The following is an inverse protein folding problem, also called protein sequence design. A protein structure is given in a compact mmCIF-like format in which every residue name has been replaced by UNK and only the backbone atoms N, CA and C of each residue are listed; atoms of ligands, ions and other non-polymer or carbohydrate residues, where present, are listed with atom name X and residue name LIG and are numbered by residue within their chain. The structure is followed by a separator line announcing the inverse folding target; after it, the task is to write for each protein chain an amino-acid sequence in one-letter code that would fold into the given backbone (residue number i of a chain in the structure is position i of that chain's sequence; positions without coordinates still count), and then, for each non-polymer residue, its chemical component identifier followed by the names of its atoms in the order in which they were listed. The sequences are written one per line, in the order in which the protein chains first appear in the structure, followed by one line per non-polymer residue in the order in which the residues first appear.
data_IF_743301433147
#
_entry.id   IF_743301433147
#
_cell.length_a   1.000
_cell.length_b   1.000
_cell.length_c   1.000
_cell.angle_alpha   90.00
_cell.angle_beta   90.00
_cell.angle_gamma   90.00
#
_symmetry.space_group_name_H-M   'P 1'
#
loop_
_entity.id
_entity.type
_entity.pdbx_description
1 polymer ?
#
# COMPACT_ATOMS: atom_id res chain seq x y z
N UNK A 1 6.58 -7.77 26.89
CA UNK A 1 5.90 -6.48 27.37
C UNK A 1 7.11 -5.41 28.17
N UNK A 2 8.11 -5.21 27.29
CA UNK A 2 9.37 -4.21 27.71
C UNK A 2 9.95 -3.75 26.56
N UNK A 3 9.35 -4.33 25.92
CA UNK A 3 10.53 -3.03 24.28
C UNK A 3 9.74 -1.49 24.29
N UNK A 4 8.61 -1.03 24.90
CA UNK A 4 7.82 0.36 25.27
C UNK A 4 8.93 1.15 25.65
N UNK A 5 9.74 0.73 26.79
CA UNK A 5 10.38 1.43 27.34
C UNK A 5 11.78 2.09 27.24
N UNK A 6 11.92 1.61 26.03
CA UNK A 6 13.11 2.38 25.37
C UNK A 6 13.22 3.22 24.76
N UNK A 7 11.94 3.89 24.10
CA UNK A 7 11.93 5.25 23.44
C UNK A 7 11.42 6.13 23.87
N UNK A 8 11.26 6.49 25.36
CA UNK A 8 11.10 7.63 26.14
C UNK A 8 12.53 8.16 26.89
N UNK A 9 13.11 7.36 27.09
CA UNK A 9 14.90 8.39 27.47
C UNK A 9 15.56 8.62 26.84
N UNK A 10 15.12 8.80 25.29
CA UNK A 10 16.02 10.05 24.83
C UNK A 10 15.40 11.27 25.25
N UNK A 11 15.51 12.18 26.02
CA UNK A 11 14.97 13.61 26.06
C UNK A 11 16.11 14.05 25.32
N UNK A 12 15.90 15.40 24.27
CA UNK A 12 16.55 16.25 23.89
C UNK A 12 17.76 16.80 24.42
N UNK A 13 18.92 16.44 23.19
CA UNK A 13 20.07 17.12 23.42
C UNK A 13 20.60 17.33 22.31
N UNK A 14 20.26 18.28 21.32
CA UNK A 14 20.95 18.88 20.18
C UNK A 14 22.55 18.82 20.53
N UNK A 15 22.73 18.01 20.44
CA UNK A 15 24.83 18.21 19.87
C UNK A 15 25.03 18.62 18.55
N UNK A 16 25.16 19.84 18.24
CA UNK A 16 25.99 20.70 17.10
C UNK A 16 27.38 19.97 17.11
N UNK A 17 27.49 19.18 16.26
CA UNK A 17 28.65 18.96 15.68
C UNK A 17 28.87 20.07 14.87
N UNK A 18 30.09 20.52 16.08
CA UNK A 18 31.50 21.74 14.86
C UNK A 18 32.07 20.92 14.18
N UNK A 19 31.69 20.92 12.74
CA UNK A 19 32.53 20.67 11.84
C UNK A 19 33.54 20.96 11.64
N UNK A 20 34.53 21.05 11.78
CA UNK A 20 35.64 21.73 11.11
C UNK A 20 36.00 22.24 10.06
N UNK A 21 35.97 23.44 9.73
CA UNK A 21 35.84 24.14 7.85
C UNK A 21 37.49 23.85 7.52
N UNK A 22 37.86 22.70 7.33
CA UNK A 22 39.09 22.70 6.17
C UNK A 22 38.99 21.01 5.08
N UNK A 23 38.30 21.44 4.04
CA UNK A 23 38.96 20.31 2.68
C UNK A 23 38.14 20.53 1.98
N UNK A 24 38.09 21.88 1.20
CA UNK A 24 37.03 21.51 0.13
C UNK A 24 37.97 20.85 -1.32
N UNK A 25 37.51 19.58 -0.94
CA UNK A 25 37.55 18.43 -1.78
C UNK A 25 36.94 18.74 -3.17
N UNK A 26 38.08 19.28 -4.32
CA UNK A 26 37.33 19.49 -5.78
C UNK A 26 36.79 18.20 -5.45
N UNK A 27 34.91 18.61 -6.14
CA UNK A 27 34.12 17.60 -6.60
C UNK A 27 34.70 17.31 -8.16
N UNK A 28 34.96 15.77 -8.23
CA UNK A 28 35.47 15.42 -9.70
C UNK A 28 34.20 16.02 -10.47
N UNK A 29 34.55 16.48 -11.78
CA UNK A 29 33.36 17.16 -12.84
C UNK A 29 32.38 16.07 -13.19
N UNK A 30 31.07 15.84 -12.58
CA UNK A 30 30.74 14.75 -13.02
C UNK A 30 29.87 15.03 -14.43
N UNK A 31 30.18 14.11 -15.21
CA UNK A 31 30.03 14.37 -16.41
C UNK A 31 28.25 13.73 -16.77
N UNK A 32 27.54 14.70 -16.94
CA UNK A 32 25.83 15.10 -16.83
C UNK A 32 25.57 13.49 -17.55
N UNK A 33 25.47 12.70 -16.69
CA UNK A 33 24.90 11.33 -17.25
C UNK A 33 23.63 11.95 -17.99
N UNK A 34 23.14 10.90 -19.54
CA UNK A 34 22.77 11.35 -20.07
C UNK A 34 21.18 11.02 -19.99
N UNK A 35 20.47 12.16 -20.05
CA UNK A 35 19.33 12.20 -19.57
C UNK A 35 18.73 11.00 -19.70
N UNK A 36 18.30 10.12 -19.19
CA UNK A 36 17.62 8.94 -19.26
C UNK A 36 16.20 9.33 -20.41
N UNK A 37 16.56 8.30 -21.18
CA UNK A 37 15.06 8.22 -22.42
C UNK A 37 13.59 8.04 -21.46
N UNK A 38 13.59 8.54 -20.28
CA UNK A 38 12.06 7.72 -19.53
C UNK A 38 11.27 7.86 -20.40
N UNK A 39 10.70 9.45 -20.89
CA UNK A 39 9.92 9.00 -22.32
C UNK A 39 9.40 8.04 -22.95
N UNK A 40 10.73 7.18 -23.33
CA UNK A 40 10.57 5.67 -24.48
C UNK A 40 9.97 4.78 -23.63
N UNK A 41 10.50 4.70 -22.27
CA UNK A 41 10.10 3.31 -21.60
C UNK A 41 8.32 3.32 -21.05
N UNK A 42 7.63 4.95 -21.13
CA UNK A 42 6.33 4.72 -20.56
C UNK A 42 5.73 5.56 -21.81
N UNK A 43 5.97 5.42 -23.42
CA UNK A 43 4.79 5.28 -24.49
C UNK A 43 4.88 6.70 -24.76
N UNK A 44 5.88 8.16 -23.77
CA UNK A 44 5.47 9.51 -24.28
C UNK A 44 4.59 9.50 -23.74
N UNK A 45 3.83 9.67 -22.84
CA UNK A 45 3.44 10.28 -21.89
C UNK A 45 3.78 10.51 -20.81
N UNK A 46 3.44 11.87 -20.61
CA UNK A 46 4.04 12.93 -19.21
C UNK A 46 3.73 11.95 -17.99
N UNK A 47 4.88 11.87 -17.15
CA UNK A 47 3.97 10.96 -15.69
C UNK A 47 3.09 12.41 -14.96
N UNK A 48 2.34 11.64 -14.85
CA UNK A 48 1.33 12.24 -14.26
C UNK A 48 1.96 12.71 -12.40
N UNK A 49 2.22 13.46 -11.91
CA UNK A 49 2.91 14.14 -11.06
C UNK A 49 1.58 14.23 -10.26
N UNK A 50 0.72 13.68 -9.35
CA UNK A 50 -0.15 14.25 -8.38
C UNK A 50 0.10 15.12 -7.54
N UNK A 51 -0.45 16.29 -7.85
CA UNK A 51 -0.46 17.33 -7.21
C UNK A 51 -0.37 17.44 -5.89
N UNK A 52 -0.97 16.48 -4.97
CA UNK A 52 -0.96 16.24 -3.91
C UNK A 52 -0.93 15.05 -2.70
N UNK A 53 -0.05 14.39 -3.28
CA UNK A 53 -0.42 12.98 -2.83
C UNK A 53 1.47 12.77 -2.18
N UNK A 54 1.94 12.22 -1.43
CA UNK A 54 3.15 11.78 -1.35
C UNK A 54 3.41 10.20 -2.15
N UNK A 55 2.42 10.10 -3.03
CA UNK A 55 2.63 9.10 -4.10
C UNK A 55 3.16 9.85 -5.51
N UNK A 56 4.41 9.36 -5.77
CA UNK A 56 5.43 9.65 -7.20
C UNK A 56 5.40 8.87 -7.64
N UNK A 57 4.11 8.14 -8.10
CA UNK A 57 3.70 7.26 -9.13
C UNK A 57 2.39 7.32 -9.43
N UNK A 58 2.19 7.49 -10.29
CA UNK A 58 0.53 7.00 -11.35
C UNK A 58 -0.11 5.62 -11.15
N UNK A 59 -1.18 4.91 -11.09
CA UNK A 59 -1.81 4.29 -10.73
C UNK A 59 -1.38 3.17 -11.41
N UNK A 60 -1.33 1.72 -11.02
CA UNK A 60 -0.71 1.08 -11.80
C UNK A 60 -1.88 0.10 -12.60
N UNK A 61 -2.35 -0.12 -14.26
CA UNK A 61 -2.69 -0.78 -14.89
C UNK A 61 -3.62 -2.00 -14.66
N UNK A 62 -2.54 -2.54 -13.56
CA UNK A 62 -2.59 -4.16 -12.62
C UNK A 62 -3.83 -3.88 -11.62
N UNK A 63 -3.70 -2.75 -10.52
CA UNK A 63 -4.58 -2.72 -9.70
C UNK A 63 -5.79 -2.23 -10.42
N UNK A 64 -6.03 -1.18 -11.71
CA UNK A 64 -7.46 -0.96 -11.88
C UNK A 64 -8.15 -2.53 -12.94
N UNK A 65 -7.22 -3.11 -13.59
CA UNK A 65 -8.01 -4.17 -13.91
C UNK A 65 -8.34 -5.35 -12.95
N UNK A 66 -7.36 -5.10 -11.77
CA UNK A 66 -8.03 -6.05 -10.42
C UNK A 66 -9.10 -5.20 -9.89
N UNK A 67 -9.33 -4.60 -9.93
CA UNK A 67 -10.85 -3.26 -9.72
C UNK A 67 -12.03 -3.86 -9.89
N UNK A 68 -11.85 -3.95 -11.41
CA UNK A 68 -13.04 -4.34 -12.11
C UNK A 68 -13.21 -5.71 -12.54
N UNK A 69 -11.99 -5.97 -12.53
CA UNK A 69 -12.00 -8.05 -13.06
C UNK A 69 -12.37 -8.63 -11.85
N UNK A 70 -12.63 -8.19 -10.35
CA UNK A 70 -12.38 -8.87 -9.07
C UNK A 70 -13.60 -8.42 -8.09
N UNK A 71 -13.04 -7.31 -7.45
CA UNK A 71 -13.51 -6.15 -6.64
C UNK A 71 -15.17 -5.56 -6.91
N UNK A 72 -15.16 -5.15 -8.19
CA UNK A 72 -16.15 -4.92 -8.90
C UNK A 72 -17.41 -5.98 -9.46
N UNK A 73 -16.91 -7.33 -10.09
CA UNK A 73 -18.00 -8.10 -10.37
C UNK A 73 -18.18 -8.78 -8.96
N UNK A 74 -18.05 -9.00 -8.10
CA UNK A 74 -18.17 -9.34 -6.03
C UNK A 74 -18.92 -8.58 -5.75
N UNK A 75 -19.28 -7.07 -6.57
CA UNK A 75 -20.16 -6.05 -5.97
C UNK A 75 -19.43 -5.24 -4.55
N UNK A 76 -18.18 -5.34 -4.22
CA UNK A 76 -17.80 -5.04 -3.57
C UNK A 76 -17.61 -3.69 -3.11
N UNK A 77 -17.76 -3.19 -1.67
CA UNK A 77 -17.28 -1.30 -1.27
C UNK A 77 -15.97 -1.20 -0.66
N UNK A 78 -14.89 -0.50 -1.43
CA UNK A 78 -13.86 -0.08 -1.03
C UNK A 78 -13.91 0.99 -1.32
N UNK A 79 -12.38 1.62 -0.86
CA UNK A 79 -11.59 3.00 -0.55
C UNK A 79 -10.50 2.24 -1.78
N UNK A 80 -10.30 3.15 -2.97
CA UNK A 80 -8.91 2.77 -3.50
C UNK A 80 -7.78 3.84 -3.26
N UNK A 81 -6.67 3.30 -3.43
CA UNK A 81 -5.47 4.02 -2.90
C UNK A 81 -5.58 4.31 -1.45
N UNK A 82 -6.03 3.50 -0.14
CA UNK A 82 -6.56 3.76 1.22
C UNK A 82 -5.40 4.42 1.71
N UNK A 83 -5.12 5.75 2.13
CA UNK A 83 -3.84 6.26 2.63
C UNK A 83 -3.85 5.96 4.22
N UNK A 84 -2.91 6.00 4.65
CA UNK A 84 -2.27 5.59 6.13
C UNK A 84 -1.40 6.64 6.14
N UNK A 85 -2.20 7.60 6.91
CA UNK A 85 -1.82 8.70 7.08
C UNK A 85 -0.53 8.99 7.64
N UNK A 86 -0.29 8.06 8.80
CA UNK A 86 0.94 8.42 10.11
C UNK A 86 2.25 7.80 9.76
N UNK A 87 2.18 6.97 8.89
CA UNK A 87 3.27 6.62 7.78
C UNK A 87 3.70 6.66 5.92
N UNK A 88 2.69 7.61 6.12
CA UNK A 88 2.62 8.00 4.79
C UNK A 88 2.62 7.18 3.36
N UNK A 89 1.82 6.17 3.94
CA UNK A 89 1.45 4.93 2.40
C UNK A 89 0.69 4.95 2.46
N UNK A 90 0.16 3.96 0.60
CA UNK A 90 -1.02 3.89 0.59
C UNK A 90 -1.25 2.43 0.31
N UNK A 91 -2.37 1.88 0.39
CA UNK A 91 -2.82 0.34 0.33
C UNK A 91 -3.79 0.44 -0.59
N UNK A 92 -3.45 -0.60 -1.60
CA UNK A 92 -4.11 -0.12 -3.11
C UNK A 92 -6.15 -0.23 -3.13
N UNK A 93 -6.44 -1.11 -1.59
CA UNK A 93 -7.40 -1.24 -1.43
C UNK A 93 -8.13 -1.39 0.43
N UNK A 94 -8.79 -0.77 0.25
CA UNK A 94 -9.51 -0.86 1.49
C UNK A 94 -10.78 -1.17 1.49
N UNK A 95 -11.37 -2.31 2.15
CA UNK A 95 -12.09 -2.62 1.63
C UNK A 95 -13.47 -3.12 3.38
N UNK A 96 -14.32 -2.30 3.26
CA UNK A 96 -15.85 -2.76 4.26
C UNK A 96 -16.53 -4.17 3.88
N UNK A 97 -17.05 -5.09 4.68
CA UNK A 97 -18.35 -5.86 4.79
C UNK A 97 -19.48 -5.25 5.71
N UNK A 98 -20.13 -3.74 5.51
CA UNK A 98 -20.73 -3.77 6.17
C UNK A 98 -21.73 -3.13 4.50
N UNK A 99 -23.03 -3.40 4.98
CA UNK A 99 -24.17 -2.80 4.10
C UNK A 99 -25.11 -1.84 4.28
N UNK A 100 -25.17 -2.05 6.06
CA UNK A 100 -25.63 -0.66 6.31
C UNK A 100 -25.51 1.18 6.07
N UNK A 101 -24.38 1.01 5.79
CA UNK A 101 -23.40 2.44 5.95
C UNK A 101 -23.64 2.98 3.91
N UNK A 102 -24.43 4.11 3.92
CA UNK A 102 -24.35 4.67 3.33
C UNK A 102 -22.84 5.60 2.68
N UNK A 103 -22.42 5.26 1.70
CA UNK A 103 -21.06 5.70 1.53
C UNK A 103 -20.99 7.03 -0.22
N UNK A 104 -20.31 8.15 0.10
CA UNK A 104 -20.09 8.99 -1.12
C UNK A 104 -18.90 8.61 -1.80
N UNK A 105 -19.39 8.22 -2.95
CA UNK A 105 -18.59 7.37 -3.96
C UNK A 105 -17.83 8.81 -4.72
N UNK A 106 -16.71 8.22 -5.37
CA UNK A 106 -16.04 9.40 -6.44
C UNK A 106 -14.80 8.32 -7.59
N UNK A 107 -15.18 9.05 -8.50
CA UNK A 107 -14.17 8.07 -9.19
C UNK A 107 -12.47 8.54 -9.47
N UNK A 108 -11.08 7.52 -9.44
CA UNK A 108 -10.03 7.51 -9.29
C UNK A 108 -9.59 7.02 -10.72
N UNK A 109 -8.84 7.72 -11.39
CA UNK A 109 -8.17 7.19 -12.62
C UNK A 109 -8.83 5.67 -13.70
N UNK A 110 -10.55 6.18 -13.81
CA UNK A 110 -11.51 5.43 -13.67
C UNK A 110 -11.39 3.94 -13.20
N UNK A 111 -11.53 4.45 -11.87
CA UNK A 111 -11.94 3.28 -10.84
C UNK A 111 -13.20 3.81 -10.03
N UNK A 112 -14.45 3.35 -10.03
CA UNK A 112 -15.13 3.85 -8.97
C UNK A 112 -15.12 3.36 -7.48
N UNK A 113 -15.12 3.87 -6.84
CA UNK A 113 -14.52 3.82 -5.30
C UNK A 113 -15.39 4.50 -4.13
N UNK A 114 -15.10 4.48 -2.94
CA UNK A 114 -15.83 5.10 -2.13
C UNK A 114 -14.69 6.36 -1.58
N UNK A 115 -15.30 7.70 -1.60
CA UNK A 115 -14.50 8.67 -1.26
C UNK A 115 -14.01 8.56 0.60
N UNK A 116 -12.80 8.86 0.81
CA UNK A 116 -11.70 8.23 1.99
C UNK A 116 -12.51 9.62 2.73
N UNK A 117 -11.96 10.94 2.40
CA UNK A 117 -12.33 12.15 3.21
C UNK A 117 -13.86 12.50 3.41
N UNK A 118 -14.37 12.90 4.87
CA UNK A 118 -15.04 13.64 5.12
C UNK A 118 -16.30 12.24 5.54
N UNK A 119 -15.92 11.39 5.63
CA UNK A 119 -16.79 9.72 5.83
C UNK A 119 -16.24 9.29 6.57
N UNK A 120 -16.96 8.55 7.54
CA UNK A 120 -16.63 7.16 8.12
C UNK A 120 -16.60 5.92 7.22
N UNK A 121 -15.61 5.02 6.91
CA UNK A 121 -15.36 3.55 6.20
C UNK A 121 -15.07 3.16 7.34
N UNK A 122 -15.88 1.99 7.93
CA UNK A 122 -14.77 0.91 8.95
C UNK A 122 -14.14 -0.04 7.67
N UNK A 123 -13.05 0.18 7.68
CA UNK A 123 -12.25 -1.01 7.38
C UNK A 123 -12.52 -2.38 7.53
N UNK A 124 -12.59 -3.42 6.79
CA UNK A 124 -12.73 -5.23 7.49
C UNK A 124 -10.99 -5.85 7.42
N UNK A 125 -10.80 -5.29 6.01
CA UNK A 125 -9.81 -5.67 5.20
C UNK A 125 -8.63 -5.23 4.58
N UNK A 126 -7.57 -4.88 4.49
CA UNK A 126 -6.84 -4.39 3.14
C UNK A 126 -6.44 -5.50 2.22
N UNK A 127 -6.15 -4.50 0.55
CA UNK A 127 -5.47 -5.55 -0.11
C UNK A 127 -4.14 -4.74 -0.63
N UNK A 128 -3.45 -5.53 -0.81
CA UNK A 128 -2.11 -4.94 -1.87
C UNK A 128 -2.29 -5.94 -3.14
N UNK A 129 -1.61 -5.38 -4.28
CA UNK A 129 -1.40 -6.08 -5.53
C UNK A 129 -0.27 -5.98 -5.49
N UNK A 130 0.63 -7.09 -5.27
CA UNK A 130 2.27 -7.07 -5.18
C UNK A 130 2.44 -7.43 -6.66
N UNK A 131 3.26 -6.49 -7.69
CA UNK A 131 3.43 -6.99 -9.03
C UNK A 131 4.87 -7.89 -8.73
N UNK A 132 4.63 -9.16 -9.76
CA UNK A 132 5.72 -10.04 -9.38
C UNK A 132 7.47 -9.94 -9.37
N UNK A 133 7.81 -8.97 -10.16
CA UNK A 133 8.78 -8.29 -10.72
C UNK A 133 9.71 -7.48 -9.33
N UNK A 134 8.59 -6.00 -8.93
CA UNK A 134 8.75 -5.59 -8.16
C UNK A 134 8.67 -5.88 -6.59
N UNK A 135 7.94 -6.46 -6.44
CA UNK A 135 8.11 -7.22 -4.65
C UNK A 135 8.80 -8.57 -4.90
N UNK A 136 9.70 -8.62 -5.91
CA UNK A 136 10.27 -10.53 -5.80
C UNK A 136 9.63 -11.19 -5.42
N UNK A 137 8.84 -11.76 -6.33
CA UNK A 137 7.97 -12.69 -6.05
C UNK A 137 9.21 -13.90 -6.58
N UNK A 138 9.10 -15.13 -5.44
CA UNK A 138 10.16 -16.16 -5.66
C UNK A 138 10.14 -17.05 -7.32
N UNK A 139 8.79 -16.57 -7.40
CA UNK A 139 9.07 -17.47 -9.04
C UNK A 139 9.41 -16.79 -9.91
N UNK A 140 9.34 -15.55 -9.82
CA UNK A 140 9.85 -14.36 -11.11
C UNK A 140 10.89 -14.18 -10.70
N UNK A 141 12.11 -13.62 -9.77
CA UNK A 141 12.91 -13.38 -9.52
C UNK A 141 13.83 -14.47 -8.44
N UNK A 142 14.73 -14.59 -9.15
CA UNK A 142 15.44 -15.00 -8.16
C UNK A 142 16.64 -14.56 -7.27
N UNK A 143 17.04 -15.14 -6.00
CA UNK A 143 17.55 -14.30 -5.05
C UNK A 143 18.98 -13.63 -5.23
N UNK A 144 19.57 -14.31 -6.38
CA UNK A 144 21.18 -13.52 -7.26
C UNK A 144 20.53 -12.47 -7.70
N UNK A 145 19.44 -11.89 -8.36
CA UNK A 145 19.10 -11.44 -9.36
C UNK A 145 17.93 -10.00 -7.97
N UNK A 146 17.92 -10.03 -6.76
CA UNK A 146 17.67 -9.17 -6.13
C UNK A 146 18.40 -7.55 -5.47
N UNK A 147 17.97 -6.76 -6.43
CA UNK A 147 18.35 -5.27 -6.89
C UNK A 147 18.08 -4.56 -5.04
N UNK A 148 19.18 -3.24 -5.56
CA UNK A 148 18.75 -2.42 -4.24
C UNK A 148 17.14 -1.80 -4.04
N UNK A 149 16.36 -2.03 -5.55
CA UNK A 149 14.99 -0.89 -5.63
C UNK A 149 14.19 -2.61 -4.88
N UNK A 150 14.50 -3.36 -5.01
CA UNK A 150 13.57 -4.45 -4.88
C UNK A 150 14.01 -4.90 -2.65
N UNK A 151 15.08 -4.21 -2.14
CA UNK A 151 15.59 -4.64 -0.97
C UNK A 151 14.43 -3.37 -0.23
N UNK A 152 14.78 -1.95 -1.16
CA UNK A 152 13.20 -1.08 -0.54
C UNK A 152 12.23 -1.64 -0.65
N UNK A 153 11.55 -2.09 -1.94
CA UNK A 153 10.52 -2.51 -1.88
C UNK A 153 9.83 -3.10 -0.87
N UNK A 154 10.85 -4.49 -0.34
CA UNK A 154 10.84 -5.60 0.89
C UNK A 154 10.66 -4.70 2.02
N UNK A 155 11.32 -4.18 2.73
CA UNK A 155 11.28 -2.70 3.57
C UNK A 155 10.12 -2.04 3.57
N UNK A 156 9.23 -1.80 2.60
CA UNK A 156 7.98 -0.72 2.57
C UNK A 156 6.98 -1.31 2.79
N UNK A 157 7.30 -3.35 2.35
CA UNK A 157 5.61 -4.01 2.15
C UNK A 157 5.87 -4.43 3.91
N UNK A 158 7.17 -4.52 4.35
CA UNK A 158 6.99 -4.90 5.87
C UNK A 158 6.55 -4.20 6.88
N UNK A 159 7.25 -2.98 6.65
CA UNK A 159 6.13 -1.68 7.29
C UNK A 159 4.53 -0.95 6.93
N UNK A 160 4.05 -1.66 5.55
CA UNK A 160 2.89 -1.40 5.77
C UNK A 160 2.27 -2.82 6.29
N UNK A 161 3.06 -4.29 6.28
CA UNK A 161 2.54 -5.61 6.62
C UNK A 161 2.27 -5.31 8.75
N UNK A 162 3.26 -4.54 9.49
CA UNK A 162 3.33 -3.81 10.61
C UNK A 162 2.35 -3.19 11.07
N UNK A 163 2.29 -1.93 10.02
CA UNK A 163 1.23 -1.10 10.54
C UNK A 163 -0.21 -1.95 10.50
N UNK A 164 -0.74 -2.53 9.62
CA UNK A 164 -1.98 -3.29 9.16
C UNK A 164 -2.24 -4.07 10.74
N UNK A 165 -0.82 -4.85 11.24
CA UNK A 165 -1.44 -5.80 12.02
C UNK A 165 -1.54 -4.89 13.37
N UNK A 166 -0.65 -3.71 13.73
CA UNK A 166 -0.55 -2.87 14.80
C UNK A 166 -2.25 -2.28 14.69
N UNK A 167 -2.79 -1.75 14.16
CA UNK A 167 -4.22 -1.65 13.83
C UNK A 167 -5.20 -2.43 14.05
N UNK A 168 -4.76 -3.74 14.06
CA UNK A 168 -5.66 -5.57 13.85
C UNK A 168 -6.53 -5.30 12.66
N UNK A 169 -6.25 -4.56 11.48
CA UNK A 169 -6.70 -4.76 10.44
C UNK A 169 -5.82 -6.13 9.61
N UNK A 170 -6.77 -6.94 9.30
CA UNK A 170 -6.23 -7.92 8.29
C UNK A 170 -5.87 -7.42 6.97
N UNK A 171 -4.48 -7.80 6.23
CA UNK A 171 -3.92 -7.77 5.22
C UNK A 171 -3.97 -8.82 4.07
N UNK A 172 -4.30 -8.65 3.19
CA UNK A 172 -4.53 -9.69 2.10
C UNK A 172 -3.71 -9.04 0.63
N UNK A 173 -2.61 -10.02 0.81
CA UNK A 173 -1.35 -9.68 -0.39
C UNK A 173 -1.67 -10.50 -1.54
N UNK A 174 -1.54 -10.18 -3.06
CA UNK A 174 -2.06 -10.90 -3.91
C UNK A 174 -1.30 -10.64 -4.81
N UNK A 175 -0.18 -11.98 -5.11
CA UNK A 175 0.60 -11.74 -6.65
C UNK A 175 0.02 -11.38 -7.89
N UNK A 176 0.26 -10.66 -8.91
CA UNK A 176 0.44 -10.56 -10.08
C UNK A 176 0.38 -11.82 -10.72
N UNK A 177 1.26 -12.65 -10.20
CA UNK A 177 1.52 -13.89 -10.98
C UNK A 177 -0.06 -14.79 -10.76
N UNK A 178 -0.55 -14.52 -9.30
CA UNK A 178 -1.79 -15.39 -9.04
C UNK A 178 -2.81 -14.86 -9.66
N UNK A 179 -2.99 -13.59 -9.83
CA UNK A 179 -4.07 -12.67 -10.44
C UNK A 179 -4.05 -13.62 -12.14
N UNK A 180 -3.14 -13.53 -12.54
CA UNK A 180 -3.01 -13.69 -14.59
C UNK A 180 -3.28 -15.26 -14.12
N UNK A 181 -2.53 -16.59 -13.19
CA UNK A 181 -2.62 -17.39 -13.33
C UNK A 181 -3.87 -18.29 -12.65
N UNK A 182 -4.13 -18.22 -11.74
CA UNK A 182 -4.76 -18.68 -10.69
C UNK A 182 -5.93 -17.79 -10.21
N UNK A 183 -7.26 -17.06 -11.02
CA UNK A 183 -7.97 -15.84 -10.79
C UNK A 183 -9.13 -16.73 -9.62
N UNK A 184 -9.24 -18.01 -10.12
CA UNK A 184 -10.02 -19.26 -8.93
C UNK A 184 -9.53 -18.68 -7.42
N UNK A 185 -8.36 -19.04 -7.49
CA UNK A 185 -7.72 -18.90 -6.34
C UNK A 185 -8.19 -17.69 -5.33
N UNK A 186 -7.28 -16.76 -6.36
CA UNK A 186 -7.59 -15.42 -5.93
C UNK A 186 -8.78 -15.14 -5.44
N UNK A 187 -10.32 -15.21 -6.37
CA UNK A 187 -11.29 -15.10 -5.61
C UNK A 187 -11.77 -15.41 -4.44
N UNK A 188 -11.54 -17.24 -4.43
CA UNK A 188 -11.89 -17.93 -3.11
C UNK A 188 -11.03 -17.14 -1.65
N UNK A 189 -9.78 -16.44 -2.50
CA UNK A 189 -9.00 -16.16 -0.81
C UNK A 189 -9.71 -14.84 -0.46
N UNK A 190 -10.29 -13.60 -1.22
CA UNK A 190 -10.84 -12.71 -0.93
C UNK A 190 -12.44 -12.51 -0.38
N UNK A 191 -12.95 -13.92 -1.09
CA UNK A 191 -14.15 -14.28 0.31
C UNK A 191 -14.00 -14.81 1.35
N UNK A 192 -13.12 -15.68 1.42
CA UNK A 192 -12.13 -16.21 3.22
C UNK A 192 -11.95 -14.83 3.74
N UNK A 193 -11.44 -13.37 3.76
CA UNK A 193 -11.71 -12.17 4.50
C UNK A 193 -12.38 -11.70 4.74
N UNK A 194 -13.83 -12.25 3.36
CA UNK A 194 -14.95 -10.97 3.33
C UNK A 194 -16.18 -12.21 4.81
N UNK A 195 -15.57 -13.53 4.57
CA UNK A 195 -16.32 -14.40 5.39
C UNK A 195 -15.84 -13.51 7.15
N UNK A 196 -14.66 -13.95 7.57
CA UNK A 196 -14.08 -13.77 8.64
C UNK A 196 -14.30 -12.31 8.87
N UNK A 197 -14.54 -11.38 8.27
CA UNK A 197 -15.16 -9.87 8.66
C UNK A 197 -16.45 -10.16 8.93
N UNK A 198 -17.64 -10.77 8.40
CA UNK A 198 -18.95 -10.61 8.72
C UNK A 198 -18.90 -11.14 10.35
N UNK A 199 -17.88 -12.41 10.29
CA UNK A 199 -18.16 -13.47 12.00
C UNK A 199 -17.47 -12.18 12.74
N UNK A 200 -16.47 -11.62 12.93
CA UNK A 200 -16.24 -10.39 13.87
C UNK A 200 -17.52 -9.37 14.21
N UNK A 201 -17.74 -8.91 13.04
CA UNK A 201 -19.15 -7.90 13.36
C UNK A 201 -20.34 -8.37 14.29
N UNK A 202 -20.48 -10.23 13.82
CA UNK A 202 -21.84 -10.46 14.71
C UNK A 202 -21.35 -10.67 16.12
N UNK A 203 -20.01 -10.71 16.15
CA UNK A 203 -19.36 -11.24 17.44
C UNK A 203 -19.32 -9.68 18.13
N UNK A 204 -18.96 -8.81 17.72
CA UNK A 204 -19.29 -7.68 18.60
C UNK A 204 -20.25 -6.67 18.56
N UNK A 205 -21.53 -7.15 17.58
CA UNK A 205 -22.70 -6.34 17.81
C UNK A 205 -23.56 -7.63 18.81
N UNK A 206 -23.11 -8.83 19.38
CA UNK A 206 -23.56 -9.04 20.27
C UNK A 206 -23.20 -9.05 22.05
N UNK A 207 -21.90 -8.80 21.23
CA UNK A 207 -21.21 -8.59 22.89
C UNK A 207 -21.77 -6.86 23.15
N UNK A 208 -22.40 -5.75 22.75
CA UNK A 208 -22.61 -4.57 22.71
C UNK A 208 -23.89 -4.68 22.84
N UNK A 209 -24.74 -5.78 23.54
CA UNK A 209 -26.39 -5.99 23.95
C UNK A 209 -26.32 -6.58 25.34
N UNK A 210 -26.92 -5.39 26.24
CA UNK A 210 -26.94 -5.26 27.35
C UNK A 210 -27.91 -6.71 27.88
N UNK A 211 -27.73 -7.28 28.94
CA UNK A 211 -28.77 -8.14 29.28
C UNK A 211 -29.89 -7.78 29.88
#
# INVERSE_FOLDING_TARGET
MELWKFFIQMGGKTMKQVIPNSIKKDKPNRKKKPKSNYKAYHGGKPFRQRKNTNQKYGTSKLEIDFARDFLDKMNLTYIYEYEAKDIKRFYDFALTCYDDVKYEYEEKDGVKCVKQEGQFFPITFLIEIDGSYFHSDPRVVSEDKITPMHKHNMFVDKLKDQWAALHGIPLLRIWEYDIKNNPKKVRAEIEKYIKCGKKKKEINENKKRPH
#
